data_IF_845883125574
#
_entry.id   IF_845883125574
#
_cell.length_a   1.000
_cell.length_b   1.000
_cell.length_c   1.000
_cell.angle_alpha   90.00
_cell.angle_beta   90.00
_cell.angle_gamma   90.00
#
_symmetry.space_group_name_H-M   'P 1'
#
loop_
_entity.id
_entity.type
_entity.pdbx_description
1 polymer ?
#
# COMPACT_ATOMS: atom_id res chain seq x y z
N UNK A 1 -36.76 -22.94 -28.10
CA UNK A 1 -35.64 -22.89 -28.02
C UNK A 1 -35.57 -22.50 -26.34
N UNK A 2 -35.27 -23.55 -25.24
CA UNK A 2 -34.91 -23.54 -24.30
C UNK A 2 -33.10 -23.00 -23.71
N UNK A 3 -33.33 -21.97 -23.50
CA UNK A 3 -31.82 -21.62 -22.61
C UNK A 3 -31.91 -22.20 -21.41
N UNK A 4 -30.85 -22.88 -21.49
CA UNK A 4 -30.15 -24.21 -20.14
C UNK A 4 -29.61 -22.77 -19.48
N UNK A 5 -30.19 -22.53 -18.42
CA UNK A 5 -29.51 -21.99 -17.48
C UNK A 5 -28.33 -22.33 -16.84
N UNK A 6 -26.91 -22.22 -17.28
CA UNK A 6 -25.57 -22.34 -16.69
C UNK A 6 -25.73 -21.99 -15.06
N UNK A 7 -25.71 -23.46 -14.22
CA UNK A 7 -25.58 -23.29 -12.73
C UNK A 7 -24.20 -23.91 -12.81
N UNK A 8 -23.47 -23.25 -12.48
CA UNK A 8 -21.84 -24.11 -12.70
C UNK A 8 -21.93 -24.57 -10.87
N UNK A 9 -21.36 -25.93 -10.67
CA UNK A 9 -21.67 -26.91 -10.08
C UNK A 9 -20.58 -25.95 -8.79
N UNK A 10 -21.40 -25.86 -7.32
CA UNK A 10 -20.45 -25.33 -6.35
C UNK A 10 -18.89 -26.42 -6.09
N UNK A 11 -18.36 -26.13 -5.88
CA UNK A 11 -16.77 -27.09 -5.91
C UNK A 11 -16.73 -27.60 -4.62
N UNK A 12 -16.66 -28.51 -4.51
CA UNK A 12 -16.54 -29.24 -3.97
C UNK A 12 -16.28 -29.17 -1.85
N UNK A 13 -16.37 -29.45 -0.76
CA UNK A 13 -16.06 -28.74 0.59
C UNK A 13 -14.57 -29.14 0.62
N UNK A 14 -14.19 -30.08 0.25
CA UNK A 14 -12.45 -31.09 0.06
C UNK A 14 -11.63 -30.12 -0.65
N UNK A 15 -12.18 -29.18 -1.32
CA UNK A 15 -10.97 -28.38 -2.14
C UNK A 15 -11.12 -26.80 -1.48
N UNK A 16 -11.61 -26.66 -0.18
CA UNK A 16 -11.48 -25.17 0.42
C UNK A 16 -10.22 -25.90 1.24
N UNK A 17 -9.43 -26.54 1.97
CA UNK A 17 -8.55 -26.55 2.58
C UNK A 17 -7.09 -26.57 1.81
N UNK A 18 -7.01 -26.98 0.65
CA UNK A 18 -5.75 -26.32 0.04
C UNK A 18 -5.85 -24.87 -0.38
N UNK A 19 -7.06 -24.23 -0.69
CA UNK A 19 -7.16 -23.09 -1.12
C UNK A 19 -7.02 -22.33 0.12
N UNK A 20 -7.99 -22.61 1.26
CA UNK A 20 -7.51 -21.59 2.66
C UNK A 20 -5.92 -21.96 2.81
N UNK A 21 -4.93 -22.85 2.62
CA UNK A 21 -3.47 -23.03 2.83
C UNK A 21 -3.19 -22.26 1.78
N UNK A 22 -3.14 -21.57 0.65
CA UNK A 22 -2.36 -20.83 -0.31
C UNK A 22 -2.68 -19.43 0.04
N UNK A 23 -4.00 -19.11 0.01
CA UNK A 23 -4.42 -18.02 0.27
C UNK A 23 -4.05 -17.34 1.81
N UNK A 24 -3.81 -18.10 2.63
CA UNK A 24 -3.09 -17.70 4.30
C UNK A 24 -2.55 -17.02 4.19
N UNK A 25 -1.44 -16.39 3.29
CA UNK A 25 -0.22 -15.49 3.52
C UNK A 25 -1.19 -14.03 3.04
N UNK A 26 -2.01 -14.09 2.17
CA UNK A 26 -2.81 -12.87 1.48
C UNK A 26 -3.67 -12.38 2.86
N UNK A 27 -4.28 -13.46 3.37
CA UNK A 27 -5.38 -12.95 4.52
C UNK A 27 -4.13 -12.31 5.87
N UNK A 28 -2.97 -12.95 5.53
CA UNK A 28 -2.52 -12.40 7.32
C UNK A 28 -1.60 -11.11 6.57
N UNK A 29 -1.17 -10.53 5.38
CA UNK A 29 -0.93 -9.24 4.80
C UNK A 29 -2.04 -8.44 4.85
N UNK A 30 -3.23 -8.78 4.62
CA UNK A 30 -4.58 -7.73 5.54
C UNK A 30 -4.49 -7.84 6.65
N UNK A 31 -4.25 -8.93 7.32
CA UNK A 31 -4.61 -8.23 8.93
C UNK A 31 -3.71 -7.16 9.21
N UNK A 32 -2.37 -7.55 9.18
CA UNK A 32 -1.58 -6.69 9.09
C UNK A 32 -1.94 -5.35 8.75
N UNK A 33 -2.32 -5.08 7.23
CA UNK A 33 -2.47 -4.01 7.01
C UNK A 33 -3.65 -3.54 8.21
N UNK A 34 -4.89 -3.92 8.78
CA UNK A 34 -5.54 -3.51 9.65
C UNK A 34 -4.90 -3.42 11.01
N UNK A 35 -4.18 -4.04 10.79
CA UNK A 35 -2.95 -3.87 12.68
C UNK A 35 -2.25 -2.44 12.38
N UNK A 36 -1.86 -1.77 11.58
CA UNK A 36 -1.06 -0.99 11.01
C UNK A 36 -1.90 0.33 11.08
N UNK A 37 -3.11 0.31 10.33
CA UNK A 37 -4.24 1.21 10.41
C UNK A 37 -4.81 1.30 11.69
N UNK A 38 -5.04 0.59 12.42
CA UNK A 38 -5.69 0.66 13.80
C UNK A 38 -4.46 1.06 15.14
N UNK A 39 -3.21 1.00 14.70
CA UNK A 39 -2.43 1.88 15.47
C UNK A 39 -1.77 3.33 15.05
N UNK A 40 -2.07 3.52 14.04
CA UNK A 40 -2.42 5.10 13.58
C UNK A 40 -3.47 5.73 14.02
N UNK A 41 -4.43 4.91 14.51
CA UNK A 41 -6.05 5.78 14.77
C UNK A 41 -5.75 5.73 16.16
N UNK A 42 -5.12 4.68 16.71
CA UNK A 42 -5.01 4.80 18.55
C UNK A 42 -3.88 5.95 18.70
N UNK A 43 -2.70 6.06 18.35
CA UNK A 43 -1.98 6.93 18.62
C UNK A 43 -2.12 8.11 18.58
N UNK A 44 -3.25 8.61 17.42
CA UNK A 44 -3.71 9.71 17.27
C UNK A 44 -5.32 9.89 18.27
N UNK A 45 -5.52 9.34 19.00
CA UNK A 45 -6.08 9.53 20.52
C UNK A 45 -5.90 10.34 21.70
N UNK A 46 -4.80 9.44 21.48
CA UNK A 46 -3.42 10.12 22.72
C UNK A 46 -3.40 11.34 22.42
N UNK A 47 -3.91 12.66 21.88
CA UNK A 47 -3.80 13.73 21.43
C UNK A 47 -4.75 14.60 21.07
N UNK A 48 -6.17 13.71 21.95
CA UNK A 48 -7.00 15.05 22.24
C UNK A 48 -8.50 14.29 20.80
N UNK A 49 -9.15 14.46 21.12
CA UNK A 49 -10.59 14.36 20.10
C UNK A 49 -10.34 15.26 18.72
N UNK A 50 -10.23 16.31 18.78
CA UNK A 50 -9.57 17.56 17.75
C UNK A 50 -8.64 17.03 17.06
N UNK A 51 -7.41 16.48 17.35
CA UNK A 51 -6.51 15.25 16.80
C UNK A 51 -7.04 14.26 15.92
N UNK A 52 -7.94 13.53 16.54
CA UNK A 52 -8.19 12.29 16.18
C UNK A 52 -8.94 12.80 15.04
N UNK A 53 -10.31 13.58 15.00
CA UNK A 53 -10.81 13.82 14.04
C UNK A 53 -10.01 14.52 12.91
N UNK A 54 -9.21 15.27 13.08
CA UNK A 54 -7.93 15.97 12.32
C UNK A 54 -7.37 14.96 11.31
N UNK A 55 -7.02 13.86 12.07
CA UNK A 55 -6.03 12.53 11.97
C UNK A 55 -7.17 11.77 10.47
N UNK A 56 -8.45 11.72 10.83
CA UNK A 56 -9.48 10.50 10.21
C UNK A 56 -9.56 11.09 9.00
N UNK A 57 -10.09 12.93 8.97
CA UNK A 57 -10.04 13.66 8.00
C UNK A 57 -9.40 13.69 6.80
N UNK A 58 -7.34 13.82 7.22
CA UNK A 58 -6.38 13.60 6.61
C UNK A 58 -6.46 12.29 5.73
N UNK A 59 -6.73 11.46 6.76
CA UNK A 59 -6.70 9.47 6.72
C UNK A 59 -7.94 9.50 5.57
N UNK A 60 -9.17 10.02 5.74
CA UNK A 60 -9.85 9.48 3.94
C UNK A 60 -9.50 10.61 2.91
N UNK A 61 -8.83 11.90 3.10
CA UNK A 61 -7.76 12.15 1.66
C UNK A 61 -7.28 11.48 1.07
N UNK A 62 -6.04 11.09 2.06
CA UNK A 62 -4.89 10.37 1.77
C UNK A 62 -5.69 9.15 0.92
N UNK A 63 -6.70 8.23 1.14
CA UNK A 63 -7.35 7.63 0.78
C UNK A 63 -7.77 6.70 -0.41
N UNK A 64 -7.87 8.61 -0.56
CA UNK A 64 -8.52 8.71 -2.10
C UNK A 64 -8.10 8.80 -3.20
N UNK A 65 -6.88 10.07 -2.64
CA UNK A 65 -5.37 10.11 -3.31
C UNK A 65 -4.98 8.94 -4.10
N UNK A 66 -4.48 7.88 -2.51
CA UNK A 66 -3.59 6.76 -3.35
C UNK A 66 -4.53 5.57 -4.16
N UNK A 67 -5.78 6.00 -4.16
CA UNK A 67 -6.48 4.75 -4.95
C UNK A 67 -5.56 4.98 -6.72
N UNK A 68 -5.59 6.07 -6.97
CA UNK A 68 -4.48 6.03 -8.81
C UNK A 68 -3.20 4.94 -8.41
N UNK A 69 -2.79 4.35 -7.59
CA UNK A 69 -1.60 3.65 -7.57
C UNK A 69 -2.28 2.07 -7.63
N UNK A 70 -3.77 1.75 -7.50
CA UNK A 70 -4.13 0.26 -7.14
C UNK A 70 -3.90 -0.12 -8.72
N UNK A 71 -4.52 0.33 -10.07
CA UNK A 71 -4.34 -0.07 -10.83
C UNK A 71 -2.97 -0.69 -11.54
N UNK A 72 -1.89 0.07 -11.08
CA UNK A 72 -0.46 0.07 -11.24
C UNK A 72 -0.25 -1.48 -10.82
N UNK A 73 -0.55 -1.78 -9.71
CA UNK A 73 -0.53 -3.09 -8.78
C UNK A 73 -0.95 -3.93 -9.13
N UNK A 74 -2.07 -4.03 -9.53
CA UNK A 74 -3.36 -5.11 -10.60
C UNK A 74 -2.33 -5.35 -12.26
N UNK A 75 -2.20 -4.39 -13.03
CA UNK A 75 -1.54 -4.70 -13.86
C UNK A 75 -0.21 -5.32 -13.73
N UNK A 76 0.59 -5.19 -12.71
CA UNK A 76 1.79 -6.04 -12.40
C UNK A 76 1.80 -7.21 -12.74
N UNK A 77 0.28 -7.86 -11.48
CA UNK A 77 -0.03 -8.94 -10.87
C UNK A 77 -0.28 -10.09 -12.33
N UNK A 78 -1.18 -9.04 -13.26
CA UNK A 78 -1.77 -9.51 -14.75
C UNK A 78 -0.60 -9.60 -15.23
N UNK A 79 0.14 -9.15 -15.98
CA UNK A 79 0.98 -8.76 -17.14
C UNK A 79 2.43 -9.32 -16.58
N UNK A 80 3.16 -9.27 -15.67
CA UNK A 80 4.33 -9.79 -14.81
C UNK A 80 4.84 -11.17 -14.84
N UNK A 81 3.34 -11.93 -14.95
CA UNK A 81 3.98 -13.41 -15.05
C UNK A 81 3.74 -13.97 -16.21
N UNK A 82 3.71 -13.36 -17.59
CA UNK A 82 4.21 -13.40 -18.91
C UNK A 82 5.75 -13.04 -19.38
N UNK A 83 6.21 -12.23 -18.33
CA UNK A 83 7.39 -11.92 -18.57
C UNK A 83 8.34 -13.07 -17.46
N UNK A 84 8.22 -13.74 -16.90
CA UNK A 84 8.88 -14.69 -16.16
C UNK A 84 8.53 -16.27 -16.41
N UNK A 85 7.41 -15.96 -16.86
CA UNK A 85 7.24 -17.51 -17.26
C UNK A 85 7.72 -18.22 -19.06
N UNK A 86 8.55 -19.55 -19.15
CA UNK A 86 9.07 -19.69 -19.76
C UNK A 86 8.04 -20.79 -21.44
N UNK A 87 8.53 -20.50 -22.61
CA UNK A 87 8.81 -21.65 -23.44
C UNK A 87 9.77 -21.82 -23.73
N UNK A 88 10.61 -22.97 -23.18
CA UNK A 88 12.33 -22.67 -23.75
C UNK A 88 13.69 -22.14 -23.77
N UNK A 89 14.37 -22.45 -22.90
CA UNK A 89 16.26 -22.26 -23.11
C UNK A 89 16.93 -21.42 -22.39
N UNK A 90 15.74 -20.35 -21.96
CA UNK A 90 16.89 -18.93 -21.64
C UNK A 90 16.89 -18.40 -20.33
N UNK A 91 17.10 -18.20 -18.95
CA UNK A 91 17.28 -18.66 -17.36
C UNK A 91 17.75 -17.07 -17.30
N UNK A 92 18.64 -16.89 -17.89
CA UNK A 92 19.21 -15.41 -17.84
C UNK A 92 18.59 -14.72 -18.99
N UNK A 93 17.81 -14.54 -19.94
CA UNK A 93 17.37 -14.00 -20.64
C UNK A 93 15.82 -13.45 -20.20
N UNK A 94 15.21 -14.84 -19.83
CA UNK A 94 13.70 -14.83 -18.74
C UNK A 94 14.11 -13.80 -17.58
N UNK A 95 14.99 -13.71 -16.85
CA UNK A 95 15.47 -13.30 -15.66
C UNK A 95 15.52 -11.39 -16.22
N UNK A 96 16.56 -11.63 -17.54
CA UNK A 96 16.25 -9.84 -17.71
C UNK A 96 15.03 -8.93 -18.40
N UNK A 97 14.18 -9.81 -19.05
CA UNK A 97 12.70 -9.83 -19.48
C UNK A 97 11.93 -9.32 -18.26
N UNK A 98 11.62 -10.07 -17.22
CA UNK A 98 11.14 -9.56 -15.98
C UNK A 98 11.80 -8.31 -15.02
N UNK A 99 12.72 -8.86 -15.03
CA UNK A 99 13.75 -7.66 -14.52
C UNK A 99 13.48 -5.97 -15.31
N UNK A 100 13.29 -5.95 -16.84
CA UNK A 100 13.07 -5.11 -17.30
C UNK A 100 11.54 -4.48 -17.29
N UNK A 101 10.71 -5.59 -17.22
CA UNK A 101 9.79 -5.10 -16.81
C UNK A 101 9.25 -4.55 -15.22
N UNK A 102 10.05 -5.07 -14.36
CA UNK A 102 9.84 -4.68 -13.19
C UNK A 102 10.27 -3.06 -13.10
N UNK A 103 11.19 -2.85 -13.73
CA UNK A 103 11.84 -1.18 -13.84
C UNK A 103 11.01 -0.12 -14.85
N UNK A 104 10.23 -0.75 -15.39
CA UNK A 104 9.34 -0.25 -16.32
C UNK A 104 8.08 0.29 -15.41
N UNK A 105 7.33 -0.87 -14.25
CA UNK A 105 6.31 -0.51 -13.94
C UNK A 105 6.74 0.40 -12.31
N UNK A 106 8.08 0.03 -12.06
CA UNK A 106 8.40 1.05 -10.78
C UNK A 106 8.78 2.52 -11.66
N UNK A 107 9.09 2.84 -13.04
CA UNK A 107 9.68 3.98 -13.84
C UNK A 107 8.20 4.63 -13.93
N UNK A 108 6.82 4.02 -14.30
CA UNK A 108 4.89 4.45 -14.54
C UNK A 108 5.55 4.97 -13.54
N UNK A 109 5.27 3.69 -12.12
CA UNK A 109 4.92 4.41 -10.45
C UNK A 109 5.77 5.46 -9.97
N UNK A 110 7.14 6.04 -10.22
CA UNK A 110 8.03 7.38 -10.20
C UNK A 110 7.46 8.42 -10.92
N UNK A 111 6.97 8.09 -11.90
CA UNK A 111 6.23 9.14 -12.84
C UNK A 111 4.47 9.71 -12.31
N UNK A 112 4.08 8.53 -11.58
CA UNK A 112 2.81 8.67 -11.38
C UNK A 112 2.66 9.08 -9.82
N UNK A 113 4.31 9.41 -8.98
CA UNK A 113 4.43 9.88 -7.49
C UNK A 113 4.55 11.39 -8.05
N UNK A 114 5.45 11.51 -9.08
CA UNK A 114 5.36 13.22 -9.13
C UNK A 114 4.14 13.92 -9.90
N UNK A 115 3.01 13.16 -10.10
CA UNK A 115 1.86 13.48 -10.88
C UNK A 115 1.14 14.08 -9.25
N UNK A 116 1.37 12.95 -8.63
CA UNK A 116 0.61 12.54 -6.82
C UNK A 116 0.95 14.08 -6.50
N UNK A 117 2.48 14.26 -6.30
CA UNK A 117 3.09 15.11 -5.58
C UNK A 117 1.99 16.33 -5.91
N UNK A 118 1.75 16.84 -7.33
CA UNK A 118 1.35 18.13 -7.73
C UNK A 118 -0.55 18.41 -7.04
N UNK A 119 -0.79 16.99 -7.62
CA UNK A 119 -2.20 16.73 -6.95
C UNK A 119 -2.85 17.06 -6.26
N UNK A 120 -2.16 16.38 -4.92
CA UNK A 120 -2.00 16.32 -3.42
C UNK A 120 -1.97 18.17 -3.15
N UNK A 121 -1.34 18.46 -3.21
CA UNK A 121 -0.90 20.04 -2.90
C UNK A 121 -1.86 20.54 -3.89
N UNK A 122 -2.53 20.84 -4.91
CA UNK A 122 -3.68 21.42 -5.32
C UNK A 122 -4.79 20.90 -4.95
N UNK A 123 -5.38 20.05 -4.57
CA UNK A 123 -6.38 18.93 -4.41
C UNK A 123 -6.66 19.02 -2.55
N UNK A 124 -5.81 18.62 -1.96
CA UNK A 124 -5.76 18.94 -0.23
C UNK A 124 -6.64 19.48 0.78
N UNK A 125 -6.58 20.87 0.67
CA UNK A 125 -6.67 21.54 1.09
C UNK A 125 -8.70 21.99 0.69
N UNK A 126 -9.04 22.21 -0.35
CA UNK A 126 -10.47 22.20 -1.04
C UNK A 126 -10.86 20.96 -0.26
N UNK A 127 -10.19 19.82 -0.55
CA UNK A 127 -10.91 18.62 -0.20
C UNK A 127 -11.38 18.24 1.80
N UNK A 128 -10.18 19.25 2.18
CA UNK A 128 -10.07 19.86 3.96
C UNK A 128 -11.58 19.99 4.16
N UNK A 129 -11.87 20.71 3.27
CA UNK A 129 -13.33 21.99 3.68
C UNK A 129 -14.46 21.38 3.12
N UNK A 130 -14.15 20.11 2.75
CA UNK A 130 -15.35 19.24 2.37
C UNK A 130 -15.92 18.68 3.16
N UNK A 131 -15.08 17.84 4.16
CA UNK A 131 -15.06 17.08 5.21
C UNK A 131 -15.24 17.65 6.65
N UNK A 132 -15.18 19.07 6.43
CA UNK A 132 -15.64 19.55 8.36
C UNK A 132 -15.77 21.53 7.45
N UNK A 133 -16.24 21.56 8.71
CA UNK A 133 -16.51 23.25 8.73
C UNK A 133 -15.79 23.48 10.08
N UNK A 134 -15.51 22.56 10.83
CA UNK A 134 -14.28 22.99 11.82
C UNK A 134 -13.07 23.90 11.68
N UNK A 135 -12.69 25.14 11.85
CA UNK A 135 -11.55 25.92 11.98
C UNK A 135 -10.48 25.19 12.67
N UNK A 136 -10.90 24.50 13.72
CA UNK A 136 -9.42 23.57 14.27
C UNK A 136 -9.23 22.30 14.02
N UNK A 137 -10.48 21.82 13.47
CA UNK A 137 -9.88 20.76 12.76
C UNK A 137 -9.56 21.23 11.47
N UNK A 138 -10.14 22.11 10.50
CA UNK A 138 -9.02 22.45 9.28
C UNK A 138 -7.64 23.00 10.22
N UNK A 139 -7.25 23.52 10.80
CA UNK A 139 -5.93 23.86 11.22
C UNK A 139 -5.02 22.76 11.34
N UNK A 140 -5.34 21.55 12.21
CA UNK A 140 -4.59 20.32 12.44
C UNK A 140 -4.68 19.46 11.25
N UNK A 141 -5.56 19.30 10.51
CA UNK A 141 -5.47 18.82 9.32
C UNK A 141 -4.51 19.32 8.35
N UNK A 142 -4.45 20.44 7.85
CA UNK A 142 -3.49 21.74 7.38
C UNK A 142 -2.03 20.90 7.88
N UNK A 143 -1.89 20.97 9.01
CA UNK A 143 -0.45 20.83 9.38
C UNK A 143 0.16 19.60 9.29
N UNK A 144 -0.56 18.68 8.56
CA UNK A 144 -0.16 17.18 8.04
C UNK A 144 0.32 17.13 6.91
N UNK A 145 -0.14 18.44 5.70
CA UNK A 145 -0.68 18.51 4.87
C UNK A 145 1.20 17.75 3.77
N UNK A 146 2.56 17.93 4.24
CA UNK A 146 3.54 17.90 4.14
C UNK A 146 3.35 16.21 4.21
N UNK A 147 3.64 15.83 5.29
CA UNK A 147 3.72 14.62 5.51
C UNK A 147 2.44 13.52 4.65
N UNK A 148 1.47 14.00 4.76
CA UNK A 148 0.36 13.35 3.58
C UNK A 148 0.84 13.39 2.58
N UNK A 149 1.41 14.61 1.52
CA UNK A 149 1.87 14.38 0.42
C UNK A 149 2.84 13.37 0.02
N UNK A 150 4.14 13.77 1.00
CA UNK A 150 5.40 12.77 1.08
C UNK A 150 4.50 11.15 1.11
N UNK A 151 3.50 10.88 1.73
CA UNK A 151 3.15 9.52 2.12
C UNK A 151 2.49 9.33 0.56
N UNK A 152 1.72 10.28 0.04
CA UNK A 152 0.73 9.90 -1.83
C UNK A 152 2.02 9.99 -2.89
N UNK A 153 3.18 10.47 -2.75
CA UNK A 153 4.15 10.17 -3.79
C UNK A 153 4.69 8.69 -3.07
N UNK A 154 5.24 8.69 -2.30
CA UNK A 154 5.71 6.90 -1.91
C UNK A 154 4.97 6.06 -2.39
N UNK A 155 3.34 6.47 -2.35
CA UNK A 155 2.20 5.00 -2.43
C UNK A 155 2.74 3.76 -3.34
N UNK A 156 2.67 4.80 -4.65
CA UNK A 156 2.65 4.59 -6.48
C UNK A 156 3.93 3.45 -6.15
N UNK A 157 4.82 4.13 -6.01
CA UNK A 157 6.34 2.99 -5.52
C UNK A 157 5.71 1.78 -5.35
N UNK A 158 5.93 2.00 -4.17
CA UNK A 158 5.02 0.90 -3.10
C UNK A 158 4.04 0.22 -3.86
N UNK A 159 3.37 0.08 -4.23
CA UNK A 159 2.42 -0.24 -5.14
C UNK A 159 2.72 -1.29 -6.11
N UNK A 160 3.58 -0.61 -6.72
CA UNK A 160 4.39 -1.15 -7.98
C UNK A 160 5.08 -2.42 -7.40
N UNK A 161 5.66 -2.02 -6.14
CA UNK A 161 6.99 -3.28 -5.80
C UNK A 161 6.01 -4.16 -5.25
N UNK A 162 4.59 -3.48 -4.67
CA UNK A 162 4.59 -5.19 -4.05
C UNK A 162 3.62 -5.97 -4.91
N UNK A 163 2.92 -5.33 -5.92
CA UNK A 163 2.49 -5.92 -7.22
C UNK A 163 3.36 -6.77 -7.99
N UNK A 164 4.79 -6.52 -8.31
CA UNK A 164 5.55 -7.10 -8.67
C UNK A 164 5.82 -8.31 -8.03
N UNK A 165 6.18 -8.00 -6.85
CA UNK A 165 6.50 -9.24 -5.80
C UNK A 165 5.40 -10.12 -5.63
N UNK A 166 4.12 -10.11 -5.62
CA UNK A 166 3.13 -11.00 -5.89
C UNK A 166 3.06 -11.61 -7.08
N UNK A 167 3.15 -10.75 -8.12
CA UNK A 167 2.87 -11.90 -9.26
C UNK A 167 4.43 -12.67 -9.38
N UNK A 168 5.18 -12.48 -8.93
CA UNK A 168 6.40 -13.59 -8.87
C UNK A 168 6.42 -14.71 -8.08
N UNK A 169 5.17 -14.45 -6.86
CA UNK A 169 4.95 -15.39 -5.99
C UNK A 169 5.88 -15.29 -4.98
N UNK A 170 6.00 -14.20 -4.26
CA UNK A 170 6.99 -13.74 -2.91
C UNK A 170 6.06 -13.22 -2.01
N UNK A 171 4.74 -13.43 -1.81
CA UNK A 171 3.77 -13.50 -0.95
C UNK A 171 4.35 -13.37 0.60
N UNK A 172 4.91 -14.43 1.09
CA UNK A 172 5.56 -15.07 1.89
C UNK A 172 6.77 -14.03 2.66
N UNK A 173 7.58 -13.69 1.76
CA UNK A 173 8.51 -12.22 1.73
C UNK A 173 8.03 -10.97 1.83
N UNK A 174 6.46 -10.69 1.36
CA UNK A 174 5.95 -9.60 1.68
C UNK A 174 5.34 -9.33 3.28
N UNK A 175 4.57 -10.68 3.27
CA UNK A 175 3.94 -11.09 4.92
C UNK A 175 5.33 -10.58 6.16
N UNK A 176 6.31 -10.64 5.59
CA UNK A 176 7.67 -10.54 6.20
C UNK A 176 8.02 -9.12 6.67
N UNK A 177 8.14 -8.67 5.65
CA UNK A 177 8.47 -7.41 5.46
C UNK A 177 7.57 -6.16 5.69
N UNK A 178 5.89 -6.80 6.28
CA UNK A 178 5.09 -6.33 6.41
C UNK A 178 5.08 -6.50 8.14
N UNK A 179 4.90 -7.73 8.42
CA UNK A 179 5.32 -7.54 9.98
C UNK A 179 6.36 -6.69 10.72
N UNK A 180 7.54 -6.54 10.05
CA UNK A 180 8.82 -5.29 10.08
C UNK A 180 8.18 -4.19 10.37
N UNK A 181 7.32 -3.78 9.51
CA UNK A 181 6.71 -2.24 8.97
C UNK A 181 5.82 -2.30 10.31
N UNK A 182 5.11 -3.19 10.42
CA UNK A 182 4.27 -3.16 12.22
C UNK A 182 5.14 -2.96 13.21
N UNK A 183 6.16 -3.34 13.44
CA UNK A 183 7.58 -3.18 14.16
C UNK A 183 7.79 -1.44 14.02
N UNK A 184 8.33 -1.38 13.23
CA UNK A 184 8.75 0.36 12.65
C UNK A 184 7.58 1.24 13.07
N UNK A 185 6.17 1.02 13.40
CA UNK A 185 4.92 1.65 14.09
C UNK A 185 5.05 1.59 15.03
N UNK A 186 5.13 0.13 15.93
CA UNK A 186 5.29 0.11 17.23
C UNK A 186 6.35 1.09 17.37
N UNK A 187 7.72 0.87 17.29
CA UNK A 187 8.80 1.56 17.84
C UNK A 187 8.61 2.82 17.57
N UNK A 188 8.00 3.66 16.33
CA UNK A 188 7.91 4.92 16.13
C UNK A 188 6.88 5.61 16.80
N UNK A 189 5.40 4.88 17.10
CA UNK A 189 4.49 5.46 17.67
C UNK A 189 5.25 5.41 19.01
N UNK A 190 5.32 4.72 20.00
CA UNK A 190 6.68 4.53 20.95
C UNK A 190 7.39 5.95 21.54
N UNK A 191 7.97 6.28 20.45
CA UNK A 191 8.91 7.47 19.92
C UNK A 191 8.21 8.91 20.21
N UNK A 192 6.57 9.12 19.73
CA UNK A 192 5.86 10.20 19.37
C UNK A 192 4.38 10.28 20.32
N UNK A 193 4.57 9.47 21.40
CA UNK A 193 3.75 9.30 22.42
C UNK A 193 3.49 10.48 22.95
N UNK A 194 4.19 11.60 23.48
CA UNK A 194 4.21 12.83 24.38
C UNK A 194 4.26 14.07 22.87
N UNK A 195 4.04 13.96 21.97
CA UNK A 195 4.80 15.01 20.72
C UNK A 195 3.35 15.68 19.96
N UNK A 196 3.11 15.40 19.04
CA UNK A 196 1.99 15.66 18.30
C UNK A 196 1.46 14.60 17.14
N UNK A 197 0.16 15.68 16.55
CA UNK A 197 -0.28 14.83 15.24
C UNK A 197 0.81 14.80 14.51
N UNK A 198 1.11 15.85 14.09
CA UNK A 198 2.39 15.95 12.73
C UNK A 198 3.39 14.49 12.97
N UNK A 199 3.85 14.62 14.15
CA UNK A 199 4.71 12.90 14.25
C UNK A 199 4.20 12.06 14.03
N UNK A 200 2.90 11.79 14.76
CA UNK A 200 2.53 10.67 14.27
C UNK A 200 2.20 10.18 12.71
N UNK A 201 2.15 10.95 12.35
CA UNK A 201 2.18 11.02 10.40
C UNK A 201 3.58 11.28 9.83
N UNK A 202 4.70 11.34 10.75
CA UNK A 202 5.73 11.32 10.37
C UNK A 202 6.25 9.72 10.54
N UNK A 203 5.51 9.08 11.30
CA UNK A 203 6.01 7.96 11.71
C UNK A 203 5.19 6.78 10.42
N UNK A 204 3.67 7.76 10.26
CA UNK A 204 2.84 6.90 9.32
C UNK A 204 3.56 7.06 7.55
N UNK A 205 4.36 8.62 6.94
CA UNK A 205 5.43 8.30 6.01
C UNK A 205 6.09 7.26 5.90
N UNK A 206 7.28 7.65 6.83
CA UNK A 206 8.18 6.65 7.39
C UNK A 206 8.10 5.09 6.88
N UNK A 207 7.10 4.75 7.47
CA UNK A 207 6.50 3.34 7.13
C UNK A 207 6.50 2.58 5.93
N UNK A 208 5.95 3.67 5.28
CA UNK A 208 5.82 3.71 3.76
C UNK A 208 6.79 3.49 2.75
N UNK A 209 8.08 4.63 3.48
CA UNK A 209 8.92 4.15 2.74
C UNK A 209 10.09 3.19 2.93
N UNK A 210 10.03 2.84 3.94
CA UNK A 210 10.65 1.77 5.02
C UNK A 210 10.29 0.99 4.09
N UNK A 211 8.65 0.36 4.01
CA UNK A 211 8.73 -0.51 3.07
C UNK A 211 8.68 -1.07 1.84
N UNK A 212 8.44 0.23 1.34
CA UNK A 212 8.97 0.18 0.25
C UNK A 212 10.60 -0.12 -0.37
N UNK A 213 11.40 0.47 0.56
CA UNK A 213 12.97 0.31 0.76
C UNK A 213 12.97 -1.27 1.19
N UNK A 214 12.25 -2.11 1.83
CA UNK A 214 12.57 -3.55 2.08
C UNK A 214 11.89 -4.42 0.66
N UNK A 215 11.31 -3.68 0.26
CA UNK A 215 10.15 -4.36 -0.83
C UNK A 215 11.50 -4.78 -2.41
N UNK A 216 12.27 -3.15 -2.48
CA UNK A 216 13.30 -3.06 -3.14
C UNK A 216 14.24 -4.11 -2.69
N UNK A 217 15.08 -4.02 -1.56
CA UNK A 217 16.00 -4.68 -1.58
C UNK A 217 15.55 -6.45 -1.48
N UNK A 218 14.26 -6.81 -1.38
CA UNK A 218 14.00 -8.00 -1.34
C UNK A 218 14.05 -8.74 -2.64
N UNK A 219 13.52 -7.59 -3.66
CA UNK A 219 13.79 -8.05 -5.26
C UNK A 219 15.06 -8.10 -6.02
N UNK A 220 16.28 -6.68 -5.10
CA UNK A 220 17.40 -6.83 -5.77
C UNK A 220 18.04 -8.02 -5.34
N UNK A 221 18.33 -8.41 -4.16
CA UNK A 221 18.79 -9.44 -3.71
C UNK A 221 18.80 -11.13 -4.19
N UNK A 222 18.03 -10.71 -5.05
CA UNK A 222 17.32 -12.40 -5.62
C UNK A 222 17.28 -12.50 -7.39
N UNK A 223 17.45 -11.12 -7.52
CA UNK A 223 17.88 -10.69 -9.24
C UNK A 223 18.84 -10.75 -9.80
#
# INVERSE_FOLDING_TARGET
GGGALFSPPLPPLSTLPPLLRESAPFLVMKVLTCVKVFLMNYLSTMFGSAALAAHLVALTIWRVLILVGEPLSYAAQSFAPQYFRSEGSGGREEAARGLYYVKLVLGIGLALSALMFVATRLSYLPLSSLFTQDLVIRERTRSVLNQVTLSVCVFPILLSLEGSLLAIGRVKDLVKAMALNVLFIVCGGYLVQDSSLQWVWWVFCGMHTFYAATMSFILYKKT
#
